data_IF_431246741664
#
_entry.id   IF_431246741664
#
_cell.length_a   1.000
_cell.length_b   1.000
_cell.length_c   1.000
_cell.angle_alpha   90.00
_cell.angle_beta   90.00
_cell.angle_gamma   90.00
#
_symmetry.space_group_name_H-M   'P 1'
#
loop_
_entity.id
_entity.type
_entity.pdbx_description
1 polymer ?
#
# COMPACT_ATOMS: atom_id res chain seq x y z
N UNK A 1 -18.33 -66.72 34.59
CA UNK A 1 -17.33 -66.01 35.19
C UNK A 1 -16.18 -66.37 34.22
N UNK A 2 -15.44 -65.10 33.23
CA UNK A 2 -13.74 -64.78 33.50
C UNK A 2 -13.75 -65.32 32.02
N UNK A 3 -13.06 -64.65 31.24
CA UNK A 3 -13.43 -64.56 29.61
C UNK A 3 -11.48 -65.02 29.51
N UNK A 4 -11.20 -65.49 28.78
CA UNK A 4 -9.75 -66.57 28.55
C UNK A 4 -9.22 -65.56 27.44
N UNK A 5 -7.92 -65.36 27.76
CA UNK A 5 -6.42 -65.05 27.18
C UNK A 5 -6.13 -64.95 25.31
N UNK A 6 -5.64 -64.84 24.55
CA UNK A 6 -5.11 -64.76 23.56
C UNK A 6 -4.39 -66.24 23.38
N UNK A 7 -3.25 -66.55 22.43
CA UNK A 7 -3.08 -65.85 20.61
C UNK A 7 -2.85 -67.01 19.47
N UNK A 8 -3.07 -66.76 18.47
CA UNK A 8 -1.63 -67.92 17.44
C UNK A 8 -1.77 -67.10 16.00
N UNK A 9 -0.99 -66.12 15.68
CA UNK A 9 -0.03 -66.50 14.38
C UNK A 9 -0.44 -67.50 12.84
N UNK A 10 -0.27 -66.03 11.94
CA UNK A 10 0.43 -66.00 10.84
C UNK A 10 -0.01 -67.61 9.35
N UNK A 11 0.76 -67.61 8.43
CA UNK A 11 1.45 -65.86 7.68
C UNK A 11 1.30 -65.70 6.09
N UNK A 12 1.57 -64.61 5.66
CA UNK A 12 2.73 -64.35 4.48
C UNK A 12 1.51 -64.44 3.13
N UNK A 13 2.03 -63.96 2.57
CA UNK A 13 2.42 -63.72 1.10
C UNK A 13 1.48 -63.80 -0.34
N UNK A 14 1.48 -63.34 -1.30
CA UNK A 14 2.02 -62.12 -1.87
C UNK A 14 1.38 -61.78 -3.24
N UNK A 15 0.45 -60.79 -3.66
CA UNK A 15 0.36 -60.75 -5.30
C UNK A 15 -0.28 -61.24 -5.79
N UNK A 16 -2.05 -61.18 -6.83
CA UNK A 16 -1.53 -59.87 -7.98
C UNK A 16 -2.80 -59.55 -8.52
N UNK A 17 -2.42 -58.43 -8.72
CA UNK A 17 -3.18 -57.56 -10.25
C UNK A 17 -5.16 -56.79 -9.62
N UNK A 18 -4.92 -55.86 -10.08
CA UNK A 18 -6.81 -55.67 -10.83
C UNK A 18 -7.47 -54.40 -10.09
N UNK A 19 -6.98 -53.42 -10.18
CA UNK A 19 -7.43 -52.09 -10.64
C UNK A 19 -9.04 -51.49 -9.54
N UNK A 20 -9.22 -50.29 -9.07
CA UNK A 20 -10.71 -49.85 -9.03
C UNK A 20 -10.44 -48.33 -7.96
N UNK A 21 -9.80 -47.32 -8.47
CA UNK A 21 -10.24 -45.91 -7.74
C UNK A 21 -10.13 -45.43 -6.74
N UNK A 22 -9.67 -44.65 -5.91
CA UNK A 22 -9.19 -43.82 -5.31
C UNK A 22 -8.84 -42.48 -5.71
N UNK A 23 -10.21 -41.91 -5.32
CA UNK A 23 -10.39 -39.94 -5.80
C UNK A 23 -9.50 -39.33 -4.94
N UNK A 24 -8.30 -39.02 -5.20
CA UNK A 24 -7.56 -37.70 -4.76
C UNK A 24 -7.98 -36.50 -5.01
N UNK A 25 -8.63 -35.68 -3.67
CA UNK A 25 -9.04 -34.23 -3.49
C UNK A 25 -7.61 -34.10 -4.24
N UNK A 26 -7.32 -33.27 -5.43
CA UNK A 26 -6.65 -32.37 -5.53
C UNK A 26 -6.93 -31.11 -5.13
N UNK A 27 -5.84 -30.49 -4.23
CA UNK A 27 -5.82 -28.94 -4.05
C UNK A 27 -5.25 -28.70 -5.04
N UNK A 28 -6.29 -27.71 -5.49
CA UNK A 28 -5.89 -26.81 -6.78
C UNK A 28 -5.06 -25.82 -6.57
N UNK A 29 -3.54 -26.28 -7.36
CA UNK A 29 -2.68 -24.94 -6.76
C UNK A 29 -3.20 -23.49 -7.08
N UNK A 30 -3.56 -23.10 -6.15
CA UNK A 30 -3.84 -21.17 -6.88
C UNK A 30 -2.62 -21.12 -7.73
N UNK A 31 -2.81 -20.34 -8.59
CA UNK A 31 -1.59 -20.38 -9.86
C UNK A 31 -1.06 -19.30 -9.19
N UNK A 32 0.36 -19.02 -8.82
CA UNK A 32 1.31 -18.16 -8.81
C UNK A 32 0.77 -16.74 -10.09
N UNK A 33 -0.22 -15.98 -9.77
CA UNK A 33 -0.54 -14.71 -10.44
C UNK A 33 0.89 -13.78 -10.28
N UNK A 34 2.43 -14.53 -11.08
CA UNK A 34 3.01 -13.88 -11.30
C UNK A 34 3.22 -12.40 -12.41
N UNK A 35 2.16 -11.52 -12.19
CA UNK A 35 1.48 -10.19 -12.51
C UNK A 35 2.79 -9.56 -13.19
N UNK A 36 3.75 -9.94 -14.43
CA UNK A 36 4.77 -9.60 -14.87
C UNK A 36 4.64 -7.74 -15.32
N UNK A 37 5.80 -7.29 -14.24
CA UNK A 37 5.64 -5.85 -14.15
C UNK A 37 6.69 -5.19 -15.00
N UNK A 38 7.30 -6.10 -15.74
CA UNK A 38 8.39 -5.32 -16.79
C UNK A 38 8.96 -6.44 -17.43
N UNK A 39 8.82 -5.91 -18.83
CA UNK A 39 9.74 -6.81 -20.05
C UNK A 39 11.32 -6.45 -20.27
N UNK A 40 11.83 -5.52 -19.23
CA UNK A 40 12.97 -5.11 -19.36
C UNK A 40 14.71 -6.20 -19.22
N UNK A 41 15.28 -6.21 -20.09
CA UNK A 41 16.21 -6.64 -19.67
C UNK A 41 17.32 -6.11 -18.35
N UNK A 42 17.19 -7.00 -17.40
CA UNK A 42 17.79 -7.12 -15.87
C UNK A 42 18.94 -6.15 -16.53
N UNK A 43 20.26 -6.97 -17.32
CA UNK A 43 21.41 -7.16 -17.87
C UNK A 43 21.56 -6.07 -17.98
N UNK A 44 21.16 -5.73 -18.99
CA UNK A 44 21.40 -4.09 -20.12
C UNK A 44 20.87 -3.07 -18.65
N UNK A 45 19.98 -3.02 -17.93
CA UNK A 45 19.38 -1.66 -17.06
C UNK A 45 20.83 -1.78 -16.07
N UNK A 46 21.31 -3.62 -15.39
CA UNK A 46 22.32 -2.98 -14.65
C UNK A 46 23.38 -2.13 -15.00
N UNK A 47 23.63 -2.62 -16.09
CA UNK A 47 24.75 -2.21 -17.01
C UNK A 47 24.92 -0.23 -17.19
N UNK A 48 23.57 0.05 -18.10
CA UNK A 48 23.00 1.73 -17.14
C UNK A 48 22.89 2.20 -16.43
N UNK A 49 22.48 1.37 -15.08
CA UNK A 49 22.97 2.03 -13.67
C UNK A 49 24.02 2.29 -13.37
N UNK A 50 24.99 0.94 -13.88
CA UNK A 50 26.58 1.29 -13.65
C UNK A 50 27.33 2.85 -14.27
N UNK A 51 26.84 2.64 -15.66
CA UNK A 51 27.08 3.58 -16.00
C UNK A 51 26.74 4.90 -15.66
N UNK A 52 25.41 5.19 -15.26
CA UNK A 52 24.88 6.41 -14.84
C UNK A 52 25.64 6.91 -13.48
N UNK A 53 25.47 5.82 -12.44
CA UNK A 53 26.23 5.55 -11.57
C UNK A 53 27.41 6.12 -10.89
N UNK A 54 28.32 5.71 -11.75
CA UNK A 54 29.57 6.09 -12.29
C UNK A 54 30.13 7.45 -12.52
N UNK A 55 29.26 7.38 -14.02
CA UNK A 55 29.08 9.10 -14.15
C UNK A 55 29.14 10.36 -12.96
N UNK A 56 27.80 9.87 -12.14
CA UNK A 56 27.59 11.01 -11.20
C UNK A 56 28.17 10.90 -10.20
N UNK A 57 28.99 9.80 -9.97
CA UNK A 57 30.18 9.73 -8.57
C UNK A 57 31.74 10.30 -9.15
N UNK A 58 31.17 10.09 -10.45
CA UNK A 58 32.69 11.05 -10.97
C UNK A 58 33.94 9.55 -10.90
N UNK A 59 33.46 8.35 -10.94
CA UNK A 59 34.29 6.77 -10.29
C UNK A 59 34.16 6.01 -10.79
N UNK A 60 34.53 4.86 -10.59
CA UNK A 60 33.88 3.19 -11.40
C UNK A 60 32.95 2.96 -9.56
N UNK A 61 31.89 2.13 -10.69
CA UNK A 61 31.01 1.61 -9.33
C UNK A 61 31.16 0.33 -9.82
N UNK A 62 30.86 -0.55 -9.16
CA UNK A 62 29.63 -1.93 -9.43
C UNK A 62 28.85 -1.87 -8.95
N UNK A 63 27.92 -2.60 -9.37
CA UNK A 63 26.10 -2.60 -9.23
C UNK A 63 26.37 -4.45 -9.04
N UNK A 64 25.49 -4.78 -8.38
CA UNK A 64 24.90 -6.44 -8.47
C UNK A 64 23.83 -6.73 -9.53
N UNK A 65 23.64 -7.86 -9.56
CA UNK A 65 22.55 -8.14 -10.47
C UNK A 65 21.17 -7.64 -9.39
N UNK A 66 20.18 -6.85 -10.38
CA UNK A 66 18.77 -6.62 -10.07
C UNK A 66 17.68 -7.54 -10.11
N UNK A 67 17.40 -7.27 -8.66
CA UNK A 67 15.74 -8.56 -8.58
C UNK A 67 14.81 -7.48 -8.44
N UNK A 68 13.78 -7.87 -8.68
CA UNK A 68 12.33 -7.43 -7.80
C UNK A 68 11.73 -8.09 -6.64
N UNK A 69 11.36 -7.03 -5.84
CA UNK A 69 10.71 -7.64 -4.23
C UNK A 69 10.02 -8.48 -4.85
N UNK A 70 9.82 -9.50 -3.79
CA UNK A 70 8.96 -10.39 -3.72
C UNK A 70 7.95 -10.37 -3.02
N UNK A 71 7.30 -9.01 -3.45
CA UNK A 71 5.94 -8.87 -2.73
C UNK A 71 5.83 -7.42 -3.38
N UNK A 72 4.45 -7.38 -3.29
CA UNK A 72 3.07 -5.91 -3.20
C UNK A 72 3.99 -4.85 -3.78
N UNK A 73 3.35 -4.49 -5.39
CA UNK A 73 3.37 -3.19 -5.78
C UNK A 73 2.74 -2.65 -7.10
N UNK A 74 2.17 -2.07 -7.29
CA UNK A 74 0.81 -2.36 -8.52
C UNK A 74 1.55 -0.93 -9.30
N UNK A 75 1.65 -0.06 -8.48
CA UNK A 75 1.48 1.56 -9.22
C UNK A 75 3.26 1.95 -9.90
N UNK A 76 4.20 1.41 -9.51
CA UNK A 76 5.89 1.32 -10.22
C UNK A 76 6.61 0.22 -10.18
N UNK A 77 7.45 0.51 -10.81
CA UNK A 77 8.36 -0.60 -11.02
C UNK A 77 9.30 -0.28 -9.87
N UNK A 78 9.82 -1.43 -9.22
CA UNK A 78 10.67 -1.18 -7.91
C UNK A 78 12.24 -2.40 -8.22
N UNK A 79 13.21 -1.92 -8.34
CA UNK A 79 14.08 -2.56 -8.43
C UNK A 79 15.10 -2.58 -7.28
N UNK A 80 15.71 -3.68 -6.83
CA UNK A 80 16.51 -4.14 -5.49
C UNK A 80 18.14 -4.28 -5.98
N UNK A 81 19.14 -4.01 -5.36
CA UNK A 81 20.75 -3.90 -6.00
C UNK A 81 21.78 -3.33 -5.01
N UNK A 82 23.04 -4.06 -4.94
CA UNK A 82 23.50 -3.54 -3.94
C UNK A 82 24.74 -2.70 -5.09
N UNK A 83 25.12 -1.23 -4.88
CA UNK A 83 26.37 -0.85 -5.20
C UNK A 83 27.33 -0.35 -4.45
N UNK A 84 28.47 -0.28 -4.99
CA UNK A 84 29.93 -0.75 -4.20
C UNK A 84 30.82 0.62 -5.07
N UNK A 85 31.27 1.30 -4.55
CA UNK A 85 32.60 2.01 -4.93
C UNK A 85 33.60 2.40 -3.87
N UNK A 86 34.91 2.70 -4.41
CA UNK A 86 35.90 3.52 -3.49
C UNK A 86 35.51 5.19 -2.99
N UNK A 87 35.77 5.27 -1.82
CA UNK A 87 35.55 6.55 -1.78
C UNK A 87 37.37 6.81 -1.05
N UNK A 88 36.95 8.36 -0.63
CA UNK A 88 38.38 8.97 0.21
C UNK A 88 38.13 8.67 1.50
N UNK A 89 36.77 8.08 2.42
CA UNK A 89 37.45 7.38 3.58
C UNK A 89 37.39 5.71 3.66
N UNK A 90 37.72 4.86 2.07
CA UNK A 90 37.93 3.99 2.02
C UNK A 90 36.40 3.25 1.06
N UNK A 91 36.39 1.76 0.68
CA UNK A 91 35.02 1.25 0.14
C UNK A 91 33.79 1.43 0.55
N UNK A 92 33.10 1.58 -0.15
CA UNK A 92 31.37 2.03 0.52
C UNK A 92 30.54 0.84 -0.69
N UNK A 93 29.66 0.42 0.54
CA UNK A 93 28.95 -0.68 -0.15
C UNK A 93 27.51 -0.01 0.52
N UNK A 94 26.70 0.06 -0.16
CA UNK A 94 25.12 0.51 0.08
C UNK A 94 24.22 -0.38 -0.65
N UNK A 95 23.00 -0.59 0.07
CA UNK A 95 21.74 -1.70 -0.36
C UNK A 95 20.82 -0.67 -0.93
N UNK A 96 20.67 -0.86 -2.24
CA UNK A 96 19.61 0.20 -2.71
C UNK A 96 18.46 -0.43 -2.91
N UNK A 97 17.53 0.41 -3.44
CA UNK A 97 16.26 0.27 -4.29
C UNK A 97 15.48 1.34 -5.26
N UNK A 98 15.44 1.26 -6.54
CA UNK A 98 15.68 2.15 -7.10
C UNK A 98 13.62 2.05 -7.50
N UNK A 99 13.02 3.48 -7.62
CA UNK A 99 11.43 3.45 -8.08
C UNK A 99 11.99 4.28 -9.07
N UNK A 100 11.07 3.83 -10.51
CA UNK A 100 10.75 3.89 -11.84
C UNK A 100 9.14 3.98 -12.31
N UNK A 101 9.11 5.52 -12.96
CA UNK A 101 7.73 4.87 -13.32
C UNK A 101 7.48 3.75 -14.27
N UNK A 102 6.22 3.37 -14.47
CA UNK A 102 5.79 2.30 -15.02
C UNK A 102 6.09 2.21 -16.34
N UNK A 103 6.13 1.00 -17.50
CA UNK A 103 6.54 0.57 -18.80
C UNK A 103 5.01 1.36 -19.26
N UNK A 104 5.38 1.79 -20.77
CA UNK A 104 4.40 2.56 -21.33
C UNK A 104 2.71 1.48 -22.02
N UNK A 105 3.49 0.31 -21.52
CA UNK A 105 2.53 -0.56 -21.92
C UNK A 105 1.79 -1.13 -20.76
N UNK A 106 1.68 -0.45 -19.69
CA UNK A 106 0.91 -1.00 -18.71
C UNK A 106 -0.22 0.49 -18.71
N UNK A 107 -1.52 -0.49 -18.30
CA UNK A 107 -2.89 0.55 -17.89
C UNK A 107 -2.29 1.07 -16.34
N UNK A 108 -2.17 2.28 -16.73
CA UNK A 108 -1.64 3.05 -15.49
C UNK A 108 -2.85 3.43 -14.56
N UNK A 109 -2.43 2.93 -13.14
CA UNK A 109 -3.10 3.18 -12.02
C UNK A 109 -3.63 4.92 -11.40
N UNK A 110 -2.81 5.70 -11.81
CA UNK A 110 -2.57 7.09 -11.87
C UNK A 110 -2.36 8.00 -12.86
N UNK A 111 -3.15 9.41 -13.07
CA UNK A 111 -2.30 10.16 -14.34
C UNK A 111 -1.29 10.30 -14.98
N UNK A 112 -0.58 10.33 -13.87
CA UNK A 112 0.86 10.61 -14.24
C UNK A 112 1.82 10.39 -12.97
N UNK A 113 2.76 9.53 -13.16
CA UNK A 113 3.93 9.43 -12.25
C UNK A 113 4.84 10.65 -11.90
N UNK A 114 4.95 11.41 -10.41
CA UNK A 114 5.67 12.40 -10.39
C UNK A 114 6.21 11.86 -9.11
N UNK A 115 8.18 11.62 -10.10
CA UNK A 115 8.98 10.86 -8.71
C UNK A 115 9.94 11.50 -7.94
N UNK A 116 10.01 12.69 -8.72
CA UNK A 116 10.29 14.15 -8.26
C UNK A 116 9.69 14.67 -6.72
N UNK A 117 8.37 14.39 -6.63
CA UNK A 117 7.48 15.07 -5.75
C UNK A 117 7.70 13.58 -5.10
N UNK A 118 7.50 12.48 -5.31
CA UNK A 118 8.09 11.49 -4.40
C UNK A 118 9.07 11.14 -3.34
N UNK A 119 10.57 11.76 -4.40
CA UNK A 119 11.79 11.81 -3.73
C UNK A 119 11.63 12.66 -2.82
N UNK A 120 11.25 14.24 -2.99
CA UNK A 120 10.74 15.20 -2.36
C UNK A 120 10.26 15.49 -1.17
N UNK A 121 9.05 14.71 -1.22
CA UNK A 121 8.35 14.32 0.24
C UNK A 121 8.95 13.53 1.18
N UNK A 122 9.57 12.47 0.76
CA UNK A 122 10.34 11.19 1.67
C UNK A 122 11.40 11.70 2.11
N UNK A 123 12.60 12.72 1.16
CA UNK A 123 13.40 13.84 2.27
C UNK A 123 12.48 14.33 3.22
N UNK A 124 11.47 14.90 2.65
CA UNK A 124 11.32 16.22 3.99
C UNK A 124 10.73 15.83 4.94
N UNK A 125 9.84 14.27 5.07
CA UNK A 125 9.62 13.59 6.02
C UNK A 125 10.71 13.32 7.11
N UNK A 126 11.61 12.44 6.44
CA UNK A 126 12.68 12.23 6.99
C UNK A 126 13.55 13.76 7.77
N UNK A 127 13.61 14.48 7.25
CA UNK A 127 14.42 15.70 7.78
C UNK A 127 13.50 16.74 8.38
N UNK A 128 12.40 16.60 8.40
CA UNK A 128 11.34 17.93 9.04
C UNK A 128 10.87 17.33 9.98
N UNK A 129 10.36 15.88 9.81
CA UNK A 129 9.20 15.04 11.14
C UNK A 129 9.84 13.91 11.88
N UNK A 130 11.17 13.94 11.23
CA UNK A 130 11.97 12.65 12.00
C UNK A 130 11.43 10.96 11.41
N UNK A 131 10.24 11.13 10.61
CA UNK A 131 9.40 10.04 10.06
C UNK A 131 10.89 8.91 9.74
N UNK A 132 10.73 7.51 9.82
CA UNK A 132 11.83 6.76 9.24
C UNK A 132 11.09 6.27 8.36
N UNK A 133 11.58 7.52 7.54
CA UNK A 133 11.40 6.66 5.63
C UNK A 133 12.92 6.39 5.24
N UNK A 134 13.07 5.85 4.09
CA UNK A 134 14.36 5.34 3.34
C UNK A 134 15.14 6.32 3.51
N UNK A 135 16.41 6.87 3.60
CA UNK A 135 17.11 7.46 2.95
C UNK A 135 17.08 7.99 1.28
N UNK A 136 16.60 8.78 0.93
CA UNK A 136 16.60 9.35 -0.65
C UNK A 136 18.43 9.88 -0.92
N UNK A 137 18.94 8.77 -1.67
CA UNK A 137 19.73 8.98 -2.07
C UNK A 137 20.39 9.72 -3.42
N UNK A 138 19.48 9.80 -4.56
CA UNK A 138 19.62 10.49 -5.82
C UNK A 138 18.09 10.50 -6.50
N UNK A 139 17.63 11.51 -7.04
CA UNK A 139 17.00 11.88 -8.39
C UNK A 139 17.42 11.50 -9.57
N UNK A 140 17.03 11.49 -10.99
CA UNK A 140 17.43 11.40 -12.16
C UNK A 140 16.04 11.65 -13.03
N UNK A 141 15.95 13.04 -13.48
CA UNK A 141 15.07 13.25 -13.85
C UNK A 141 14.92 13.35 -15.45
N UNK A 142 16.19 13.53 -15.96
CA UNK A 142 16.25 12.94 -17.43
C UNK A 142 15.59 11.23 -17.16
N UNK A 143 14.89 10.48 -18.65
CA UNK A 143 14.78 9.49 -18.95
C UNK A 143 16.08 8.54 -19.70
N UNK A 144 17.12 9.72 -20.35
CA UNK A 144 17.98 8.97 -21.26
C UNK A 144 18.91 8.11 -20.27
N UNK A 145 19.50 8.07 -19.13
CA UNK A 145 19.83 6.57 -18.43
C UNK A 145 19.09 5.33 -18.82
N UNK A 146 18.06 5.45 -18.50
CA UNK A 146 16.99 3.94 -17.79
C UNK A 146 15.97 3.60 -18.91
N UNK A 147 16.03 5.11 -19.47
CA UNK A 147 14.56 4.93 -20.61
C UNK A 147 13.23 5.67 -19.65
N UNK A 148 13.50 6.24 -18.23
CA UNK A 148 12.51 6.75 -17.56
C UNK A 148 12.92 7.57 -16.50
N UNK A 149 12.32 8.44 -15.89
CA UNK A 149 12.97 8.86 -14.80
C UNK A 149 13.08 8.67 -13.15
N UNK A 150 13.87 7.89 -12.50
CA UNK A 150 13.91 7.50 -11.46
C UNK A 150 14.50 7.90 -10.36
N UNK A 151 14.04 7.52 -9.18
CA UNK A 151 14.96 7.87 -7.99
C UNK A 151 15.64 6.43 -7.36
N UNK A 152 16.66 6.47 -6.91
CA UNK A 152 17.32 5.42 -5.78
C UNK A 152 16.88 6.38 -4.07
N UNK A 153 16.99 5.18 -3.31
CA UNK A 153 16.98 5.27 -2.04
C UNK A 153 17.22 4.25 -1.22
N UNK A 154 18.20 3.98 0.12
CA UNK A 154 18.78 3.39 0.96
C UNK A 154 17.38 2.20 1.44
N UNK A 155 18.15 0.50 0.72
CA UNK A 155 17.40 -0.39 1.31
C UNK A 155 17.64 -0.61 2.59
N UNK A 156 16.11 -0.67 3.24
CA UNK A 156 15.94 -0.74 4.76
C UNK A 156 15.09 -2.20 4.52
N UNK A 157 16.05 -3.26 5.88
CA UNK A 157 15.44 -4.24 6.06
C UNK A 157 13.93 -4.33 6.94
N UNK A 158 12.97 -5.10 7.01
CA UNK A 158 11.77 -5.07 7.87
C UNK A 158 10.49 -5.76 7.41
N UNK A 159 10.03 -6.15 8.13
CA UNK A 159 8.82 -6.83 7.93
C UNK A 159 7.32 -6.40 7.42
N UNK A 160 6.55 -6.14 6.17
CA UNK A 160 5.15 -5.75 5.71
C UNK A 160 4.43 -6.35 6.48
N UNK A 161 3.24 -5.77 6.72
CA UNK A 161 1.71 -6.73 7.35
C UNK A 161 1.27 -7.04 5.64
N UNK A 162 0.96 -8.06 4.88
CA UNK A 162 1.00 -8.90 3.29
C UNK A 162 -0.38 -7.93 3.48
N UNK A 163 -0.83 -7.43 2.25
CA UNK A 163 -2.19 -7.05 1.36
C UNK A 163 -2.25 -8.55 0.79
N UNK A 164 -1.44 -9.38 0.30
CA UNK A 164 -1.92 -10.47 -0.43
C UNK A 164 -1.24 -11.86 0.08
N UNK A 165 -2.21 -12.82 0.92
CA UNK A 165 -3.57 -12.56 1.44
C UNK A 165 -3.50 -11.66 3.01
N UNK A 166 -4.28 -10.91 2.46
CA UNK A 166 -4.14 -9.64 4.08
C UNK A 166 -4.12 -9.94 5.06
N UNK A 167 -3.27 -9.34 5.65
CA UNK A 167 -2.55 -9.85 7.17
C UNK A 167 -3.71 -9.75 8.48
N UNK A 168 -4.94 -10.00 8.09
CA UNK A 168 -6.34 -10.37 8.56
C UNK A 168 -6.48 -12.21 8.67
N UNK A 169 -5.67 -12.62 7.52
CA UNK A 169 -6.44 -14.01 7.05
C UNK A 169 -4.68 -14.77 7.67
N UNK A 170 -4.22 -13.99 7.62
CA UNK A 170 -2.57 -14.81 7.94
C UNK A 170 -1.21 -13.89 7.99
N UNK A 171 -0.38 -14.52 8.42
CA UNK A 171 1.29 -13.65 8.79
C UNK A 171 1.43 -13.54 10.12
N UNK A 172 2.36 -12.78 10.32
CA UNK A 172 3.17 -12.34 11.47
C UNK A 172 2.52 -11.54 12.74
N UNK A 173 2.02 -10.43 11.74
CA UNK A 173 0.58 -9.75 12.80
C UNK A 173 -0.60 -10.16 12.97
N UNK A 174 -1.56 -11.05 12.24
CA UNK A 174 -2.07 -12.14 13.28
C UNK A 174 -1.37 -12.89 13.83
N UNK A 175 -0.33 -13.23 14.08
CA UNK A 175 -0.13 -14.21 15.31
C UNK A 175 0.68 -13.78 15.98
N UNK A 176 1.14 -12.08 16.90
CA UNK A 176 1.38 -11.62 17.14
C UNK A 176 0.43 -11.57 18.30
N UNK A 177 1.12 -11.23 19.63
CA UNK A 177 0.24 -11.35 21.09
C UNK A 177 0.00 -9.94 20.80
N UNK A 178 -0.92 -9.25 22.10
CA UNK A 178 -1.89 -7.90 22.24
C UNK A 178 -1.10 -7.09 22.24
N UNK A 179 -0.02 -7.55 23.40
CA UNK A 179 0.75 -6.46 23.33
C UNK A 179 1.93 -5.99 21.94
N UNK A 180 1.98 -6.73 21.42
CA UNK A 180 2.89 -6.92 20.08
C UNK A 180 1.68 -5.91 19.44
N UNK A 181 0.55 -6.16 18.91
CA UNK A 181 -0.43 -5.32 18.51
C UNK A 181 -0.68 -4.12 18.62
N UNK A 182 -0.65 -3.65 19.91
CA UNK A 182 -0.91 -2.65 20.62
C UNK A 182 0.13 -1.61 20.16
N UNK A 183 1.07 -2.01 20.44
CA UNK A 183 2.99 -1.64 20.24
C UNK A 183 2.89 -0.78 18.83
N UNK A 184 2.49 -2.23 17.64
CA UNK A 184 2.30 -1.49 16.71
C UNK A 184 1.23 -0.59 15.79
N UNK A 185 0.30 -0.96 16.50
CA UNK A 185 -0.61 0.08 16.14
C UNK A 185 -0.06 1.92 16.66
N UNK A 186 0.23 1.30 18.25
CA UNK A 186 0.63 2.74 18.47
C UNK A 186 1.60 3.58 17.69
N UNK A 187 2.76 3.03 17.38
CA UNK A 187 4.30 3.36 16.67
C UNK A 187 3.47 3.77 15.30
N UNK A 188 2.51 2.86 14.53
CA UNK A 188 1.90 3.43 13.39
C UNK A 188 1.08 4.57 13.55
N UNK A 189 0.42 4.77 14.66
CA UNK A 189 -0.34 6.29 14.64
C UNK A 189 0.36 7.52 15.31
N UNK A 190 2.13 7.17 15.32
CA UNK A 190 3.28 8.11 15.89
C UNK A 190 3.55 8.49 14.67
N UNK A 191 3.79 7.53 13.53
CA UNK A 191 3.69 8.01 12.54
C UNK A 191 3.22 8.97 11.66
N UNK A 192 2.07 9.07 11.72
CA UNK A 192 1.03 10.38 11.59
C UNK A 192 1.20 11.51 12.08
N UNK A 193 1.28 11.42 13.62
CA UNK A 193 0.92 12.24 14.49
C UNK A 193 2.30 12.69 14.50
N UNK A 194 3.54 12.58 14.06
CA UNK A 194 4.88 12.76 14.24
C UNK A 194 4.71 13.35 12.77
N UNK A 195 4.14 13.16 11.55
CA UNK A 195 4.59 13.93 10.22
C UNK A 195 3.26 15.09 10.47
N UNK A 196 2.31 15.03 10.98
CA UNK A 196 1.66 16.16 10.73
C UNK A 196 1.96 17.26 11.76
N UNK A 197 2.73 17.40 13.02
CA UNK A 197 2.92 18.19 14.01
C UNK A 197 4.34 18.44 13.94
N UNK A 198 5.12 17.76 12.46
CA UNK A 198 6.34 18.77 12.29
C UNK A 198 6.20 19.79 11.37
N UNK A 199 7.66 20.71 11.80
CA UNK A 199 6.97 22.25 11.23
C UNK A 199 7.66 22.37 9.79
N UNK A 200 6.83 22.01 9.01
CA UNK A 200 6.89 22.44 7.48
C UNK A 200 6.92 24.05 7.39
N UNK A 201 7.38 24.38 6.74
CA UNK A 201 6.86 26.18 6.12
C UNK A 201 6.03 25.86 4.56
N UNK A 202 5.81 26.88 5.02
CA UNK A 202 4.92 27.07 3.42
C UNK A 202 5.60 27.10 2.13
N UNK A 203 7.11 27.12 2.17
CA UNK A 203 8.07 26.35 0.84
C UNK A 203 7.78 25.19 0.95
N UNK A 204 8.09 24.60 1.82
CA UNK A 204 8.47 22.58 2.04
C UNK A 204 6.82 22.85 1.74
N UNK A 205 6.04 22.69 1.66
CA UNK A 205 4.30 22.48 1.52
C UNK A 205 3.91 22.63 0.17
N UNK A 206 4.15 23.87 -0.60
CA UNK A 206 3.57 24.21 -1.86
C UNK A 206 4.31 23.29 -2.94
N UNK A 207 4.96 22.39 -2.99
CA UNK A 207 5.27 21.47 -4.02
C UNK A 207 4.51 20.18 -3.89
N UNK A 208 3.29 19.89 -3.06
CA UNK A 208 2.39 19.43 -2.53
C UNK A 208 1.18 19.85 -2.51
N UNK A 209 0.85 21.09 -2.64
CA UNK A 209 -0.72 21.65 -2.67
C UNK A 209 -1.21 21.28 -4.04
N UNK A 210 -2.40 21.07 -4.47
CA UNK A 210 -3.29 20.77 -5.67
C UNK A 210 -3.76 22.22 -6.53
N UNK A 211 -3.23 22.34 -7.68
CA UNK A 211 -3.32 23.80 -8.21
C UNK A 211 -4.73 24.16 -8.71
N UNK A 212 -5.84 24.51 -7.80
CA UNK A 212 -6.79 25.24 -7.38
C UNK A 212 -7.12 26.74 -6.24
N UNK A 213 -6.57 27.75 -6.80
CA UNK A 213 -6.60 28.89 -6.10
C UNK A 213 -7.65 28.66 -5.53
N UNK A 214 -7.87 29.51 -4.27
CA UNK A 214 -8.88 29.89 -3.53
C UNK A 214 -9.48 28.91 -3.10
N UNK A 215 -9.81 27.90 -3.25
CA UNK A 215 -10.21 26.61 -2.34
C UNK A 215 -9.43 26.11 -1.27
N UNK A 216 -10.21 25.59 -0.12
CA UNK A 216 -9.99 25.12 1.27
C UNK A 216 -9.03 23.92 0.36
N UNK A 217 -7.89 23.13 0.93
CA UNK A 217 -7.27 21.94 1.07
C UNK A 217 -8.17 20.78 0.84
N UNK A 218 -8.75 20.76 1.72
CA UNK A 218 -9.90 19.16 1.40
C UNK A 218 -10.18 19.59 0.15
N UNK A 219 -11.47 20.62 0.02
CA UNK A 219 -11.75 20.95 -1.21
C UNK A 219 -11.10 20.66 -2.37
N UNK A 220 -9.75 21.10 -2.63
CA UNK A 220 -9.18 20.79 -3.79
C UNK A 220 -8.48 19.60 -3.83
N UNK A 221 -8.78 18.55 -2.88
CA UNK A 221 -8.35 17.25 -2.56
C UNK A 221 -9.66 16.30 -2.95
N UNK A 222 -11.20 16.51 -2.75
CA UNK A 222 -12.02 15.70 -3.32
C UNK A 222 -12.52 16.37 -4.64
N UNK A 223 -11.93 17.21 -5.32
CA UNK A 223 -12.11 18.29 -6.55
C UNK A 223 -11.26 17.01 -7.54
N UNK A 224 -9.78 16.75 -6.91
CA UNK A 224 -8.61 16.31 -7.30
C UNK A 224 -9.29 15.12 -7.53
N UNK A 225 -9.87 13.92 -6.21
CA UNK A 225 -10.55 12.95 -6.59
C UNK A 225 -11.16 12.29 -7.61
N UNK A 226 -12.07 13.40 -7.86
CA UNK A 226 -13.34 13.05 -8.44
C UNK A 226 -13.06 13.21 -10.35
N UNK A 227 -11.39 14.43 -10.71
CA UNK A 227 -11.30 14.53 -12.13
C UNK A 227 -10.17 12.79 -11.98
N UNK A 228 -9.67 12.58 -11.12
CA UNK A 228 -9.39 10.98 -11.23
C UNK A 228 -10.05 9.99 -11.44
N UNK A 229 -11.80 9.97 -10.68
CA UNK A 229 -12.63 9.48 -10.98
C UNK A 229 -13.00 9.15 -12.82
N UNK A 230 -13.01 10.87 -12.54
CA UNK A 230 -13.64 11.08 -14.43
C UNK A 230 -12.83 10.49 -15.41
N UNK A 231 -11.05 10.79 -15.26
CA UNK A 231 -10.11 9.99 -15.71
C UNK A 231 -10.59 8.45 -16.06
N UNK A 232 -9.88 7.75 -14.83
CA UNK A 232 -10.46 6.80 -14.88
C UNK A 232 -11.52 5.27 -15.34
N UNK A 233 -12.59 6.27 -15.29
CA UNK A 233 -13.62 5.66 -15.80
C UNK A 233 -14.34 6.28 -16.62
N UNK A 234 -13.75 6.97 -17.45
CA UNK A 234 -14.77 8.08 -18.47
C UNK A 234 -15.57 7.09 -19.24
N UNK A 235 -15.48 5.85 -19.49
CA UNK A 235 -16.48 4.86 -20.51
C UNK A 235 -17.10 4.26 -19.49
N UNK A 236 -17.41 4.55 -18.48
CA UNK A 236 -18.41 4.30 -17.68
C UNK A 236 -19.04 4.27 -15.73
N UNK A 237 -19.75 5.10 -15.78
CA UNK A 237 -20.60 4.87 -14.19
C UNK A 237 -20.19 4.11 -13.57
N UNK A 238 -19.76 4.79 -12.07
CA UNK A 238 -20.03 3.53 -11.12
C UNK A 238 -21.22 4.62 -9.95
N UNK A 239 -22.30 3.97 -10.14
CA UNK A 239 -23.75 5.13 -9.29
C UNK A 239 -23.12 4.48 -7.64
N UNK A 240 -22.56 3.69 -7.05
CA UNK A 240 -22.19 3.77 -5.63
C UNK A 240 -21.37 4.87 -5.53
N UNK A 241 -20.17 4.85 -6.16
CA UNK A 241 -19.16 6.00 -6.38
C UNK A 241 -19.36 7.42 -6.21
N UNK A 242 -20.53 7.93 -6.97
CA UNK A 242 -21.22 9.21 -7.59
C UNK A 242 -22.20 9.17 -6.59
N UNK A 243 -23.11 8.21 -5.92
CA UNK A 243 -23.78 8.36 -4.82
C UNK A 243 -23.08 9.04 -3.31
N UNK A 244 -21.97 7.98 -3.05
CA UNK A 244 -20.70 8.76 -2.34
C UNK A 244 -20.42 10.23 -2.67
N UNK A 245 -19.84 9.84 -3.55
CA UNK A 245 -19.51 11.95 -4.25
C UNK A 245 -20.64 12.95 -3.81
N UNK A 246 -21.72 12.81 -3.79
CA UNK A 246 -22.99 13.43 -3.48
C UNK A 246 -23.00 13.84 -1.96
N UNK A 247 -23.19 12.25 -1.02
CA UNK A 247 -23.20 12.09 0.36
C UNK A 247 -21.96 13.14 0.86
N UNK A 248 -20.77 13.46 0.38
CA UNK A 248 -20.38 14.20 0.75
C UNK A 248 -19.98 15.58 0.59
N UNK A 249 -20.83 16.14 -0.58
CA UNK A 249 -21.18 17.55 -0.85
C UNK A 249 -22.19 17.67 0.50
N UNK A 250 -23.18 17.10 0.22
CA UNK A 250 -24.28 17.27 1.60
C UNK A 250 -24.04 17.25 3.06
N UNK A 251 -22.72 16.55 3.53
CA UNK A 251 -21.92 16.31 5.17
C UNK A 251 -20.64 16.87 5.17
N UNK A 252 -20.51 18.15 4.30
CA UNK A 252 -19.30 18.73 4.19
C UNK A 252 -18.74 19.08 5.37
N UNK A 253 -17.52 18.89 6.49
CA UNK A 253 -17.20 19.70 7.31
C UNK A 253 -17.51 21.44 7.68
N UNK A 254 -17.73 21.49 8.80
CA UNK A 254 -17.97 22.98 8.64
C UNK A 254 -16.43 23.79 8.95
N UNK A 255 -15.85 22.73 9.79
CA UNK A 255 -14.09 23.01 10.28
C UNK A 255 -13.16 21.84 9.75
N UNK A 256 -12.50 22.10 8.76
CA UNK A 256 -11.89 21.14 8.67
C UNK A 256 -10.60 20.82 8.97
N UNK A 257 -10.08 21.88 9.92
CA UNK A 257 -9.18 22.07 10.55
C UNK A 257 -7.78 22.87 9.49
N UNK A 258 -6.76 22.53 10.36
CA UNK A 258 -5.14 22.78 9.82
C UNK A 258 -4.80 21.95 8.62
N UNK A 259 -4.55 22.44 8.14
CA UNK A 259 -3.63 21.94 6.80
C UNK A 259 -2.27 21.34 7.04
N UNK A 260 -1.73 20.05 7.01
CA UNK A 260 -0.86 19.11 7.12
C UNK A 260 -0.17 18.58 5.71
N UNK A 261 0.98 18.33 6.02
CA UNK A 261 1.68 17.21 5.00
C UNK A 261 0.71 15.73 5.53
N UNK A 262 -0.01 15.51 4.43
CA UNK A 262 -0.69 14.16 4.47
C UNK A 262 0.25 13.19 3.65
N UNK A 263 0.57 12.09 4.18
CA UNK A 263 1.14 10.95 3.70
C UNK A 263 0.77 10.50 2.44
N UNK A 264 -0.91 10.40 2.34
CA UNK A 264 -1.62 9.67 1.25
C UNK A 264 -2.25 8.09 1.54
N UNK A 265 -1.18 7.49 0.95
CA UNK A 265 -1.70 5.95 1.18
C UNK A 265 -0.84 5.47 2.65
N UNK A 266 -1.67 6.16 3.34
CA UNK A 266 -1.30 6.31 4.65
C UNK A 266 -1.81 4.54 5.88
N UNK A 267 -1.43 3.60 5.52
CA UNK A 267 -1.04 2.18 5.92
C UNK A 267 -0.42 1.75 6.45
N UNK A 268 -0.86 0.79 7.18
CA UNK A 268 -0.07 -0.26 7.81
C UNK A 268 1.08 -1.53 6.40
N UNK A 269 0.57 -1.70 5.59
CA UNK A 269 1.36 -2.61 4.54
C UNK A 269 1.60 -1.60 3.71
N UNK A 270 2.30 -0.16 4.18
CA UNK A 270 3.17 0.33 3.50
C UNK A 270 4.22 0.94 4.33
N UNK A 271 4.56 0.08 5.72
CA UNK A 271 5.27 0.52 6.72
C UNK A 271 6.25 -1.09 6.95
N UNK A 272 7.22 -1.03 6.77
CA UNK A 272 8.00 -1.93 7.56
C UNK A 272 8.82 -1.94 8.90
N UNK A 273 8.32 -3.21 9.57
CA UNK A 273 9.03 -2.87 10.94
C UNK A 273 10.10 -4.22 11.30
N UNK A 274 10.25 -3.63 12.29
CA UNK A 274 11.34 -4.45 13.03
C UNK A 274 10.59 -5.10 14.50
N UNK A 275 10.20 -5.67 15.12
CA UNK A 275 9.71 -6.19 16.29
C UNK A 275 8.52 -5.28 16.61
N UNK A 276 7.80 -5.11 15.75
CA UNK A 276 6.11 -4.05 15.70
C UNK A 276 6.56 -2.51 15.82
N UNK A 277 8.34 -2.53 15.68
CA UNK A 277 8.57 -1.13 15.22
C UNK A 277 8.76 -0.28 13.58
N UNK A 278 8.07 1.09 13.55
CA UNK A 278 9.11 1.47 12.02
C UNK A 278 9.97 1.63 12.04
N UNK A 279 10.78 0.54 10.58
CA UNK A 279 11.86 1.27 10.37
C UNK A 279 11.81 1.73 8.85
N UNK A 280 11.19 1.71 8.19
CA UNK A 280 10.75 1.99 7.14
C UNK A 280 9.46 2.61 6.53
N UNK A 281 8.52 3.69 6.35
CA UNK A 281 6.96 4.44 6.13
C UNK A 281 7.45 4.30 4.37
N UNK A 282 7.15 4.20 4.00
CA UNK A 282 7.32 3.72 2.10
C UNK A 282 5.86 4.72 1.06
N UNK A 283 6.18 4.44 -0.13
CA UNK A 283 4.99 4.69 -0.83
C UNK A 283 4.30 6.27 -0.77
N UNK A 284 4.88 6.93 -1.41
CA UNK A 284 4.56 8.63 -1.04
C UNK A 284 3.73 8.89 -1.93
N UNK A 285 3.17 8.19 -3.47
CA UNK A 285 2.73 9.00 -4.40
C UNK A 285 1.37 9.47 -4.08
N UNK A 286 0.83 9.56 -3.37
CA UNK A 286 -0.50 9.88 -3.02
C UNK A 286 -0.45 11.35 -1.99
N UNK A 287 0.87 11.14 -1.42
CA UNK A 287 1.17 12.16 -0.48
C UNK A 287 0.71 13.95 -1.03
N UNK A 288 -0.17 14.79 0.04
CA UNK A 288 -0.77 16.03 -0.44
C UNK A 288 -0.85 16.68 0.81
N UNK A 289 -1.49 18.00 0.50
CA UNK A 289 -1.27 19.16 1.71
C UNK A 289 -3.17 18.88 2.06
N UNK A 290 -3.33 18.62 2.90
CA UNK A 290 -4.91 18.85 3.08
C UNK A 290 -4.94 18.48 4.52
N UNK A 291 -6.21 18.48 5.20
CA UNK A 291 -6.45 17.98 7.13
C UNK A 291 -6.25 16.50 7.40
N UNK A 292 -5.39 16.33 8.90
CA UNK A 292 -5.18 15.25 9.28
C UNK A 292 -6.17 13.95 8.97
N UNK A 293 -7.02 14.35 8.88
CA UNK A 293 -8.01 13.38 8.86
C UNK A 293 -8.00 12.33 7.95
N UNK A 294 -7.75 12.85 6.53
CA UNK A 294 -7.24 12.09 5.35
C UNK A 294 -6.45 11.02 5.47
N UNK A 295 -5.32 11.23 6.29
CA UNK A 295 -4.53 10.26 6.83
C UNK A 295 -4.98 8.89 7.78
N UNK A 296 -5.53 9.88 8.97
CA UNK A 296 -6.25 9.13 9.85
C UNK A 296 -7.46 7.71 9.40
N UNK A 297 -8.17 8.68 8.49
CA UNK A 297 -9.47 7.41 8.34
C UNK A 297 -8.91 6.71 7.34
N UNK A 298 -8.06 6.99 6.20
CA UNK A 298 -7.07 6.03 5.37
C UNK A 298 -6.80 4.74 6.37
N UNK A 299 -5.98 5.30 7.20
CA UNK A 299 -5.70 4.19 8.37
C UNK A 299 -6.46 3.26 8.62
N UNK A 300 -7.60 3.62 8.89
CA UNK A 300 -8.64 3.24 9.79
C UNK A 300 -9.48 2.38 8.62
N UNK A 301 -9.56 3.18 7.45
CA UNK A 301 -10.41 2.23 6.56
C UNK A 301 -9.87 0.83 6.03
N UNK A 302 -8.75 1.23 5.59
CA UNK A 302 -7.98 0.18 5.18
C UNK A 302 -7.83 -1.50 5.81
N UNK A 303 -7.96 -1.11 7.13
CA UNK A 303 -7.66 -1.71 8.00
C UNK A 303 -9.19 -2.47 7.70
N UNK A 304 -10.51 -1.69 8.07
CA UNK A 304 -11.72 -2.42 8.14
C UNK A 304 -11.94 -2.96 6.90
N UNK A 305 -11.56 -2.38 6.14
CA UNK A 305 -11.81 -3.21 4.24
C UNK A 305 -11.46 -4.63 3.95
N UNK A 306 -10.05 -4.94 5.09
CA UNK A 306 -9.62 -6.41 5.22
C UNK A 306 -10.26 -6.82 5.78
N UNK A 307 -10.37 -6.60 6.95
CA UNK A 307 -11.49 -7.40 8.45
C UNK A 307 -12.77 -7.31 7.67
N UNK A 308 -13.78 -6.63 7.10
CA UNK A 308 -14.65 -7.02 6.53
C UNK A 308 -14.11 -7.99 5.27
N UNK A 309 -13.42 -8.13 4.73
CA UNK A 309 -13.30 -9.53 3.72
C UNK A 309 -12.78 -10.64 4.68
N UNK A 310 -12.20 -10.19 5.78
CA UNK A 310 -12.07 -11.92 6.55
C UNK A 310 -13.17 -11.76 7.41
N UNK A 311 -14.38 -11.31 7.71
CA UNK A 311 -15.35 -11.63 8.33
C UNK A 311 -16.17 -12.52 7.23
N UNK A 312 -16.42 -11.67 6.01
CA UNK A 312 -17.15 -12.18 4.65
C UNK A 312 -16.61 -13.94 4.70
N UNK A 313 -15.70 -14.16 4.86
CA UNK A 313 -15.12 -15.78 4.37
C UNK A 313 -15.10 -16.45 6.17
N UNK A 314 -15.75 -15.65 6.77
CA UNK A 314 -16.22 -16.50 7.81
C UNK A 314 -14.81 -16.81 9.25
N UNK A 315 -14.19 -16.08 8.74
CA UNK A 315 -12.78 -16.04 9.95
C UNK A 315 -12.85 -15.09 10.52
N UNK A 316 -12.64 -14.68 11.89
CA UNK A 316 -12.47 -14.11 13.12
C UNK A 316 -11.51 -12.61 12.34
N UNK A 317 -10.31 -13.05 11.85
CA UNK A 317 -9.41 -11.51 11.85
C UNK A 317 -8.72 -10.97 13.07
N UNK A 318 -8.77 -9.51 12.66
CA UNK A 318 -8.05 -8.57 14.20
C UNK A 318 -9.23 -7.69 14.45
N UNK A 319 -10.58 -7.87 14.57
CA UNK A 319 -11.91 -7.24 15.24
C UNK A 319 -11.56 -5.84 16.00
N UNK A 320 -10.24 -6.17 16.93
CA UNK A 320 -10.01 -4.95 17.84
C UNK A 320 -8.87 -4.18 17.71
N UNK A 321 -8.26 -4.55 16.47
CA UNK A 321 -7.13 -3.85 15.65
C UNK A 321 -7.64 -2.43 14.62
N UNK A 322 -6.45 -1.10 14.85
CA UNK A 322 -7.12 -0.37 14.39
C UNK A 322 -8.88 0.50 14.10
N UNK A 323 -9.33 0.03 15.21
CA UNK A 323 -10.84 1.11 15.11
C UNK A 323 -10.41 2.17 15.41
N UNK A 324 -11.51 2.67 14.72
CA UNK A 324 -11.30 4.59 14.78
C UNK A 324 -11.59 5.15 16.09
N UNK A 325 -11.80 4.49 17.06
CA UNK A 325 -11.81 5.22 17.89
C UNK A 325 -11.05 5.15 18.99
N UNK A 326 -10.00 3.80 18.78
CA UNK A 326 -8.45 3.98 19.09
C UNK A 326 -7.43 4.72 18.95
N UNK A 327 -7.45 4.93 17.75
CA UNK A 327 -6.50 5.14 16.91
C UNK A 327 -6.86 6.79 16.44
N UNK A 328 -8.47 7.17 17.09
CA UNK A 328 -8.48 8.62 17.42
C UNK A 328 -7.65 9.22 18.22
N UNK A 329 -8.37 8.24 19.51
CA UNK A 329 -7.54 8.47 20.93
C UNK A 329 -6.42 8.67 21.07
N UNK A 330 -5.42 7.58 20.30
CA UNK A 330 -4.02 7.38 20.79
C UNK A 330 -3.31 8.95 19.67
N UNK A 331 -3.81 9.16 18.43
CA UNK A 331 -3.42 10.53 17.89
C UNK A 331 -3.92 11.77 18.54
N UNK A 332 -5.00 11.48 19.56
CA UNK A 332 -5.40 12.81 20.31
C UNK A 332 -4.36 12.81 21.60
N UNK A 333 -4.22 11.97 22.17
CA UNK A 333 -2.99 11.70 23.32
C UNK A 333 -1.70 11.84 23.22
N UNK A 334 -1.18 12.04 21.73
CA UNK A 334 0.26 12.41 21.37
C UNK A 334 0.30 14.20 20.93
N UNK A 335 -1.17 14.42 19.90
CA UNK A 335 -0.63 15.62 19.53
C UNK A 335 -1.34 16.74 20.05
N UNK A 336 -2.60 16.70 21.08
CA UNK A 336 -3.40 17.08 21.55
C UNK A 336 -4.60 17.73 20.86
N UNK A 337 -4.32 17.47 19.40
CA UNK A 337 -5.65 17.58 18.42
C UNK A 337 -6.66 16.03 18.88
N UNK A 338 -7.45 16.54 18.67
CA UNK A 338 -8.65 15.29 18.85
C UNK A 338 -9.33 15.48 17.41
N UNK A 339 -9.23 14.60 16.36
CA UNK A 339 -9.83 14.14 15.24
C UNK A 339 -11.07 13.91 14.97
N UNK A 340 -12.43 14.62 13.56
CA UNK A 340 -13.67 15.59 13.99
C UNK A 340 -14.03 14.59 12.62
N UNK A 341 -15.11 14.50 12.92
CA UNK A 341 -15.81 14.99 11.10
C UNK A 341 -15.28 12.94 11.06
N UNK A 342 -15.33 11.80 11.75
CA UNK A 342 -14.13 10.12 11.15
C UNK A 342 -15.11 9.74 10.26
N UNK A 343 -16.87 10.16 10.49
CA UNK A 343 -17.60 9.22 9.53
C UNK A 343 -17.61 10.00 8.30
N UNK A 344 -17.44 11.17 7.55
CA UNK A 344 -17.35 11.97 6.50
C UNK A 344 -15.77 11.58 6.20
N UNK A 345 -14.59 11.53 6.49
CA UNK A 345 -13.30 10.92 6.01
C UNK A 345 -13.65 9.40 6.16
N UNK A 346 -14.34 8.89 6.95
CA UNK A 346 -13.81 7.58 6.34
C UNK A 346 -14.88 6.80 5.40
N UNK A 347 -16.19 7.47 4.72
CA UNK A 347 -17.00 7.65 3.84
C UNK A 347 -15.48 8.19 2.83
N UNK A 348 -14.68 9.33 3.07
CA UNK A 348 -14.04 9.69 1.86
C UNK A 348 -13.42 8.65 1.41
N UNK A 349 -12.45 7.94 2.66
CA UNK A 349 -11.45 7.18 2.18
C UNK A 349 -12.12 5.67 1.43
N UNK A 350 -13.31 5.20 1.92
CA UNK A 350 -13.64 4.20 1.12
C UNK A 350 -14.02 4.53 -0.50
N UNK A 351 -14.77 5.96 -0.69
CA UNK A 351 -14.58 6.56 -1.92
C UNK A 351 -13.28 6.42 -2.89
N UNK A 352 -12.19 6.92 -1.83
CA UNK A 352 -10.65 7.06 -3.10
C UNK A 352 -10.60 5.24 -3.04
N UNK A 353 -10.77 4.45 -2.03
CA UNK A 353 -10.61 3.53 -2.15
C UNK A 353 -11.19 3.13 -3.38
N UNK A 354 -12.18 3.23 -3.58
CA UNK A 354 -13.34 2.35 -4.29
C UNK A 354 -12.82 2.85 -5.65
N UNK A 355 -12.85 3.81 -5.70
CA UNK A 355 -12.11 4.40 -7.49
C UNK A 355 -10.56 3.51 -8.19
N UNK A 356 -9.60 3.59 -6.84
CA UNK A 356 -8.23 2.73 -7.25
C UNK A 356 -8.69 1.46 -7.22
N UNK A 357 -9.55 0.89 -6.72
CA UNK A 357 -9.73 -0.57 -6.92
C UNK A 357 -10.65 -0.86 -8.32
N UNK A 358 -11.56 -0.59 -8.36
CA UNK A 358 -12.14 -0.02 -9.71
C UNK A 358 -11.61 -0.06 -10.64
N UNK A 359 -10.46 0.69 -10.47
CA UNK A 359 -9.61 1.05 -11.67
C UNK A 359 -8.24 -0.08 -11.91
N UNK A 360 -7.72 -0.76 -10.71
CA UNK A 360 -6.86 -2.49 -10.88
C UNK A 360 -7.98 -3.30 -11.58
N UNK A 361 -9.21 -3.52 -11.34
CA UNK A 361 -9.78 -4.52 -11.75
C UNK A 361 -10.28 -3.83 -13.23
N UNK A 362 -10.45 -2.50 -13.60
CA UNK A 362 -10.57 -2.68 -15.37
C UNK A 362 -9.23 -2.60 -15.73
N UNK A 363 -8.04 -3.07 -15.25
CA UNK A 363 -6.52 -3.51 -15.64
C UNK A 363 -6.50 -4.41 -16.27
N UNK A 364 -6.69 -5.55 -15.02
CA UNK A 364 -7.77 -7.02 -15.15
C UNK A 364 -8.43 -7.79 -16.00
N UNK A 365 -9.47 -6.66 -16.63
CA UNK A 365 -10.44 -6.59 -17.51
C UNK A 365 -9.67 -6.78 -19.11
N UNK A 366 -8.71 -5.85 -18.69
CA UNK A 366 -7.99 -5.20 -20.02
C UNK A 366 -6.96 -6.28 -20.94
N UNK A 367 -6.89 -6.80 -19.57
CA UNK A 367 -5.41 -8.22 -20.01
C UNK A 367 -6.37 -9.28 -19.67
N UNK A 368 -7.99 -9.40 -19.69
CA UNK A 368 -8.35 -10.54 -19.92
C UNK A 368 -8.59 -11.47 -18.97
N UNK A 369 -7.71 -11.34 -17.56
CA UNK A 369 -8.00 -12.05 -16.30
C UNK A 369 -9.46 -12.30 -15.70
N UNK A 370 -10.32 -10.84 -15.69
CA UNK A 370 -11.90 -10.91 -15.24
C UNK A 370 -12.54 -10.63 -16.09
N UNK A 371 -13.76 -10.96 -16.39
CA UNK A 371 -14.82 -10.84 -17.43
C UNK A 371 -15.46 -9.00 -16.71
N UNK A 372 -15.77 -8.06 -17.70
CA UNK A 372 -16.64 -7.49 -17.06
C UNK A 372 -17.85 -7.81 -16.40
N UNK A 373 -18.02 -6.98 -15.20
CA UNK A 373 -19.45 -7.49 -14.56
C UNK A 373 -20.70 -6.90 -15.16
N UNK A 374 -22.09 -7.41 -14.34
CA UNK A 374 -23.18 -6.82 -15.39
C UNK A 374 -23.68 -6.11 -14.66
N UNK A 375 -23.10 -5.68 -12.90
CA UNK A 375 -23.06 -4.24 -12.77
C UNK A 375 -22.24 -3.91 -12.58
N UNK A 376 -21.73 -2.82 -12.79
CA UNK A 376 -20.91 -1.42 -12.90
C UNK A 376 -19.95 -1.25 -11.04
N UNK A 377 -20.98 -1.41 -10.34
CA UNK A 377 -21.06 -1.41 -9.08
C UNK A 377 -19.73 -2.39 -8.42
N UNK A 378 -20.05 -3.66 -8.92
CA UNK A 378 -19.25 -5.02 -8.69
C UNK A 378 -17.85 -4.69 -9.07
N UNK A 379 -17.11 -3.51 -9.54
CA UNK A 379 -16.02 -3.00 -9.53
C UNK A 379 -15.55 -2.52 -8.51
N UNK A 380 -16.13 -2.22 -7.33
CA UNK A 380 -16.21 -1.73 -6.02
C UNK A 380 -15.93 -2.63 -4.95
N UNK A 381 -14.76 -3.48 -5.04
CA UNK A 381 -15.01 -5.00 -4.15
C UNK A 381 -15.94 -4.62 -3.31
N UNK A 382 -15.74 -3.28 -2.47
CA UNK A 382 -16.72 -3.08 -1.26
C UNK A 382 -17.77 -2.22 -0.99
N UNK A 383 -18.34 -2.47 -2.64
CA UNK A 383 -19.95 -1.75 -2.41
C UNK A 383 -20.85 -1.88 -1.43
N UNK A 384 -20.81 -2.99 -1.10
CA UNK A 384 -21.88 -3.57 0.33
C UNK A 384 -21.45 -2.28 1.39
N UNK A 385 -20.10 -2.04 1.63
CA UNK A 385 -19.46 -1.17 2.74
C UNK A 385 -20.24 0.09 2.53
N UNK A 386 -19.87 0.50 0.76
CA UNK A 386 -20.36 1.93 0.71
C UNK A 386 -22.07 2.52 1.17
N UNK A 387 -22.62 1.17 0.71
CA UNK A 387 -24.01 0.74 0.81
C UNK A 387 -24.55 1.41 1.86
N UNK A 388 -24.15 0.65 3.01
CA UNK A 388 -24.13 0.40 4.42
C UNK A 388 -23.98 1.83 4.83
N UNK A 389 -22.80 2.59 4.54
CA UNK A 389 -22.58 3.90 5.01
C UNK A 389 -23.08 4.96 4.48
N UNK A 390 -23.68 5.06 3.49
CA UNK A 390 -24.65 6.06 2.71
C UNK A 390 -25.88 5.27 3.52
N UNK A 391 -25.88 4.44 4.10
CA UNK A 391 -27.52 4.30 4.98
C UNK A 391 -27.53 4.65 6.27
N UNK A 392 -26.15 4.90 6.47
CA UNK A 392 -26.03 5.14 7.92
C UNK A 392 -25.49 4.13 8.67
N UNK A 393 -25.71 2.86 8.44
CA UNK A 393 -25.97 1.80 9.10
C UNK A 393 -24.74 1.33 9.31
N UNK A 394 -23.33 1.48 9.21
CA UNK A 394 -22.16 0.74 8.91
C UNK A 394 -21.24 1.22 10.23
N UNK A 395 -21.32 2.74 11.15
CA UNK A 395 -21.19 2.81 11.96
C UNK A 395 -21.43 2.73 13.24
N UNK A 396 -22.48 2.19 13.24
CA UNK A 396 -23.58 2.03 14.23
C UNK A 396 -23.44 0.31 14.84
#
# INVERSE_FOLDING_TARGET
MDERCEPGRGPDRVDDHGSGGSGGSGRAAVPDADMRTSTRDLGELRDRMRSWLGGRLGRPVTISALSHPSGNGMSSETLIFDASWDSAEGRRDVGCVARMAPAGEAVPVFPGYDLGRQFEVMRLARERAGTPAPRALWFEPDPAPLGTPFFVMERVAGDVPPDVLPYTFEGWLLEASPAGRDRLQRESVAILAGLHDAPFTDGDLRPFQLDRPGESALRRHVNDQRAYYQWAHASMRIPVLERAFDWLEEHWPADPGPDVLSWGDARIGNVMYRDFTPVAVLDWEMAAVGPRELDISWMVFLHRFFQDITEAMGLPGLPDFMRSEDVCRTYQEMTGYKPRDMEFYEMYAALRHGIIMARVWHRRIHFGEQPMPDDPDDLVMHRATIERMLDGGYWS
#
